data_IF_943368110573
#
_entry.id   IF_943368110573
#
_cell.length_a   1.000
_cell.length_b   1.000
_cell.length_c   1.000
_cell.angle_alpha   90.00
_cell.angle_beta   90.00
_cell.angle_gamma   90.00
#
_symmetry.space_group_name_H-M   'P 1'
#
loop_
_entity.id
_entity.type
_entity.pdbx_description
1 polymer ?
#
# COMPACT_ATOMS: atom_id res chain seq x y z
N UNK A 1 -3.94 8.43 -9.96
CA UNK A 1 -3.58 9.38 -9.09
C UNK A 1 -2.49 9.14 -8.74
N UNK A 2 -1.81 9.87 -8.37
CA UNK A 2 -0.47 9.80 -7.39
C UNK A 2 -0.44 9.65 -5.76
N UNK A 3 -0.29 8.52 -5.56
CA UNK A 3 -0.37 7.53 -4.16
C UNK A 3 1.17 7.35 -2.93
N UNK A 4 1.05 7.95 -2.24
CA UNK A 4 2.78 7.50 -1.51
C UNK A 4 1.95 6.05 -0.81
N UNK A 5 3.09 5.08 -0.96
CA UNK A 5 2.92 3.74 -0.63
C UNK A 5 4.01 3.40 0.94
N UNK A 6 3.07 3.35 1.49
CA UNK A 6 4.05 2.88 2.87
C UNK A 6 4.21 1.39 3.65
N UNK A 7 4.95 0.31 3.46
CA UNK A 7 5.02 -0.70 3.76
C UNK A 7 4.87 -1.22 5.44
N UNK A 8 4.05 -1.66 6.11
CA UNK A 8 3.92 -1.38 7.43
C UNK A 8 4.74 -2.89 7.19
N UNK A 9 5.86 -3.13 8.53
CA UNK A 9 6.19 -4.36 8.91
C UNK A 9 5.28 -5.46 10.09
N UNK A 10 5.88 -6.54 9.94
CA UNK A 10 5.59 -7.05 11.24
C UNK A 10 5.54 -6.70 13.07
N UNK A 11 6.67 -5.98 12.85
CA UNK A 11 7.35 -5.44 13.90
C UNK A 11 7.23 -3.53 14.29
N UNK A 12 6.36 -3.59 13.29
CA UNK A 12 5.99 -2.06 13.31
C UNK A 12 6.26 -0.73 13.12
N UNK A 13 8.00 -1.15 12.89
CA UNK A 13 8.46 -0.34 11.31
C UNK A 13 7.61 -0.54 10.22
N UNK A 14 8.15 1.05 9.27
CA UNK A 14 7.60 1.30 8.09
C UNK A 14 8.73 1.80 7.33
N UNK A 15 8.08 0.98 5.59
CA UNK A 15 9.36 1.59 4.87
C UNK A 15 8.40 2.15 4.00
N UNK A 16 9.17 3.32 3.33
CA UNK A 16 7.91 3.98 1.94
C UNK A 16 9.15 3.69 1.18
N UNK A 17 8.04 2.95 0.51
CA UNK A 17 8.23 2.29 -1.03
C UNK A 17 7.79 3.30 -2.05
N UNK A 18 7.79 4.76 -1.82
CA UNK A 18 8.05 5.82 -2.95
C UNK A 18 6.30 6.42 -3.18
N UNK A 19 6.32 7.38 -3.93
CA UNK A 19 5.14 7.45 -5.00
C UNK A 19 4.84 6.52 -5.65
N UNK A 20 3.55 6.14 -6.78
CA UNK A 20 2.94 5.45 -7.68
C UNK A 20 1.72 6.44 -7.90
N UNK A 21 1.80 6.05 -9.47
CA UNK A 21 0.67 6.22 -10.17
C UNK A 21 -0.46 5.18 -9.73
N UNK A 22 -1.64 4.98 -9.79
CA UNK A 22 -2.51 4.01 -9.23
C UNK A 22 -3.95 4.56 -10.59
N UNK A 23 -4.34 3.44 -11.12
CA UNK A 23 -5.76 4.33 -11.80
C UNK A 23 -6.95 4.19 -10.50
N UNK A 24 -7.01 3.76 -9.23
CA UNK A 24 -8.09 3.44 -8.47
C UNK A 24 -7.46 3.24 -7.34
N UNK A 25 -8.02 3.47 -5.73
CA UNK A 25 -6.97 3.27 -4.79
C UNK A 25 -7.55 1.69 -4.60
N UNK A 26 -6.31 1.01 -4.27
CA UNK A 26 -7.18 -0.55 -4.07
C UNK A 26 -7.84 -0.98 -2.84
N UNK A 27 -8.92 -1.69 -2.81
CA UNK A 27 -9.62 -1.73 -1.68
C UNK A 27 -8.90 -2.34 -0.33
N UNK A 28 -9.47 -1.96 0.54
CA UNK A 28 -8.86 -1.85 1.98
C UNK A 28 -9.49 -3.61 2.25
N UNK A 29 -8.38 -4.32 2.58
CA UNK A 29 -8.34 -5.69 2.83
C UNK A 29 -8.42 -6.62 1.73
N UNK A 30 -8.15 -5.92 0.56
CA UNK A 30 -8.22 -7.17 -0.62
C UNK A 30 -6.50 -6.87 -1.14
N UNK A 31 -6.37 -8.37 -1.32
CA UNK A 31 -5.07 -7.96 -1.98
C UNK A 31 -4.87 -7.54 -3.38
N UNK A 32 -3.60 -7.15 -3.81
CA UNK A 32 -3.23 -5.93 -4.79
C UNK A 32 -1.57 -6.28 -5.12
N UNK A 33 -1.30 -6.51 -6.21
CA UNK A 33 0.46 -6.30 -7.23
C UNK A 33 0.38 -5.34 -6.84
N UNK A 34 2.04 -5.01 -6.77
CA UNK A 34 3.01 -3.90 -6.75
C UNK A 34 4.15 -4.11 -6.81
N UNK A 35 4.85 -3.52 -7.83
CA UNK A 35 6.29 -4.50 -8.23
C UNK A 35 6.31 -5.93 -7.75
N UNK A 36 5.59 -6.29 -8.38
CA UNK A 36 5.71 -7.85 -8.45
C UNK A 36 5.59 -8.93 -7.10
N UNK A 37 5.23 -7.37 -6.34
CA UNK A 37 4.47 -8.73 -5.00
C UNK A 37 3.22 -8.31 -4.60
N UNK A 38 2.82 -9.30 -3.70
CA UNK A 38 1.40 -8.96 -3.17
C UNK A 38 1.47 -8.59 -1.87
N UNK A 39 0.26 -7.46 -1.76
CA UNK A 39 0.00 -6.52 -0.33
C UNK A 39 -1.40 -6.56 0.16
N UNK A 40 -1.42 -6.32 1.05
CA UNK A 40 -3.06 -6.08 1.29
C UNK A 40 -3.14 -4.39 2.09
N UNK A 41 -3.59 -3.75 1.44
CA UNK A 41 -3.99 -2.46 1.77
C UNK A 41 -5.12 -2.60 3.07
N UNK A 42 -3.98 -1.88 4.36
CA UNK A 42 -4.82 -1.80 5.60
C UNK A 42 -5.87 -0.68 5.68
N UNK A 43 -5.16 0.58 5.23
CA UNK A 43 -6.18 1.97 5.21
C UNK A 43 -5.40 3.09 4.56
N UNK A 44 -5.90 3.93 4.25
CA UNK A 44 -5.02 5.12 3.47
C UNK A 44 -5.49 6.38 4.05
N UNK A 45 -4.75 7.54 3.86
CA UNK A 45 -5.19 9.08 4.19
C UNK A 45 -4.87 9.82 3.00
N UNK A 46 -5.84 11.16 2.99
CA UNK A 46 -5.43 12.21 2.04
C UNK A 46 -6.81 11.93 1.66
N UNK A 47 -7.19 13.05 -0.03
CA UNK A 47 -6.10 13.63 -0.24
C UNK A 47 -5.06 14.73 0.37
N UNK A 48 -3.67 14.99 0.26
CA UNK A 48 -3.18 16.02 1.32
C UNK A 48 -3.16 16.96 0.36
N UNK A 49 -2.65 18.72 0.42
CA UNK A 49 -3.00 19.66 0.36
C UNK A 49 -2.48 19.54 -1.10
N UNK A 50 -1.44 18.75 -1.51
CA UNK A 50 -1.29 18.69 -3.17
C UNK A 50 -1.78 17.69 -3.97
N UNK A 51 -3.15 17.12 -3.61
CA UNK A 51 -3.77 15.89 -3.72
C UNK A 51 -2.82 14.69 -3.61
N UNK A 52 -2.54 14.27 -3.12
CA UNK A 52 -1.79 13.00 -3.03
C UNK A 52 -2.17 12.24 -1.93
N UNK A 53 -2.78 11.01 -1.92
CA UNK A 53 -2.87 9.85 -1.05
C UNK A 53 -1.60 9.35 -0.71
N UNK A 54 -1.87 8.80 0.91
CA UNK A 54 -0.84 8.13 1.48
C UNK A 54 -1.64 6.55 1.88
N UNK A 55 -0.76 5.05 1.13
CA UNK A 55 -1.84 4.43 1.49
C UNK A 55 -0.57 3.40 2.33
N UNK A 56 -1.65 2.62 2.73
CA UNK A 56 -0.86 2.01 4.28
C UNK A 56 -0.87 0.38 3.66
N UNK A 57 0.28 -0.36 3.71
CA UNK A 57 0.18 -1.64 3.12
C UNK A 57 0.99 -2.70 4.12
N UNK A 58 0.94 -4.02 4.00
CA UNK A 58 1.38 -5.31 4.74
C UNK A 58 1.47 -6.03 3.81
N UNK A 59 2.18 -6.91 4.28
CA UNK A 59 2.21 -8.38 3.19
C UNK A 59 1.18 -8.95 3.27
N UNK A 60 1.00 -9.75 1.88
CA UNK A 60 -0.20 -10.57 1.70
C UNK A 60 -0.10 -11.59 2.45
N UNK A 61 -0.63 -12.60 3.59
CA UNK A 61 -0.20 -13.27 4.00
C UNK A 61 -0.53 -15.17 2.99
N UNK A 62 -1.56 -14.74 2.67
CA UNK A 62 -1.87 -15.90 1.07
C UNK A 62 -0.56 -15.86 0.42
N UNK A 63 0.24 -14.85 -0.01
CA UNK A 63 0.98 -14.73 -0.75
C UNK A 63 2.52 -15.69 -0.37
N UNK A 64 2.81 -14.92 1.00
CA UNK A 64 3.83 -16.31 1.67
C UNK A 64 3.95 -17.39 1.73
N UNK A 65 2.95 -18.12 1.74
CA UNK A 65 2.25 -19.77 1.79
C UNK A 65 2.95 -20.57 0.97
N UNK A 66 3.35 -21.30 1.28
CA UNK A 66 4.03 -22.49 0.06
C UNK A 66 3.47 -23.91 0.71
#
# INVERSE_FOLDING_TARGET
MDVEVIYRQADGSQTELGVRKLSHMPPTGEPFELDHRQYVATSYAGPDAEGRYRLFVEDDPGATRH
#
